data_IF_642993136792
#
_entry.id   IF_642993136792
#
_cell.length_a   1.000
_cell.length_b   1.000
_cell.length_c   1.000
_cell.angle_alpha   90.00
_cell.angle_beta   90.00
_cell.angle_gamma   90.00
#
_symmetry.space_group_name_H-M   'P 1'
#
loop_
_entity.id
_entity.type
_entity.pdbx_description
1 polymer ?
#
# COMPACT_ATOMS: atom_id res chain seq x y z
N UNK A 1 1.37 33.19 9.71
CA UNK A 1 0.31 31.83 8.98
C UNK A 1 0.46 31.85 7.27
N UNK A 2 1.23 33.22 6.53
CA UNK A 2 1.47 33.14 4.98
C UNK A 2 2.56 31.86 4.81
N UNK A 3 3.64 32.07 5.66
CA UNK A 3 4.75 31.19 5.73
C UNK A 3 4.63 29.82 5.85
N UNK A 4 3.40 29.61 6.54
CA UNK A 4 3.52 28.46 7.22
C UNK A 4 2.83 27.04 6.02
N UNK A 5 1.63 27.90 5.10
CA UNK A 5 0.89 27.71 4.14
C UNK A 5 1.54 27.63 2.68
N UNK A 6 2.83 28.52 2.42
CA UNK A 6 3.30 28.82 1.48
C UNK A 6 4.89 27.61 1.16
N UNK A 7 5.26 27.20 2.92
CA UNK A 7 5.83 25.91 3.10
C UNK A 7 5.32 24.41 2.49
N UNK A 8 4.19 24.53 2.80
CA UNK A 8 3.48 23.23 2.96
C UNK A 8 3.11 23.48 1.17
N UNK A 9 3.22 23.99 0.23
CA UNK A 9 2.73 23.99 -1.07
C UNK A 9 4.56 23.97 -1.56
N UNK A 10 4.92 24.57 -1.38
CA UNK A 10 6.54 24.57 -2.22
C UNK A 10 7.61 23.31 -1.89
N UNK A 11 7.37 23.00 -1.03
CA UNK A 11 8.20 21.83 -0.21
C UNK A 11 7.57 20.54 -0.65
N UNK A 12 6.49 20.22 -0.99
CA UNK A 12 5.99 19.12 -1.81
C UNK A 12 6.33 19.01 -3.33
N UNK A 13 6.12 20.37 -4.04
CA UNK A 13 6.73 20.65 -5.12
C UNK A 13 8.01 20.80 -5.33
N UNK A 14 8.89 21.52 -4.74
CA UNK A 14 10.30 21.15 -4.60
C UNK A 14 10.78 19.28 -5.13
N UNK A 15 10.67 18.93 -3.76
CA UNK A 15 11.10 17.59 -3.48
C UNK A 15 10.14 16.15 -4.50
N UNK A 16 9.03 16.88 -5.28
CA UNK A 16 8.83 15.85 -5.96
C UNK A 16 9.56 15.48 -7.19
N UNK A 17 10.51 16.08 -7.47
CA UNK A 17 11.90 16.32 -8.31
C UNK A 17 12.90 15.26 -7.98
N UNK A 18 12.64 14.70 -6.79
CA UNK A 18 14.23 13.88 -5.96
C UNK A 18 13.61 13.11 -5.39
N UNK A 19 13.58 11.57 -5.99
CA UNK A 19 12.97 10.60 -4.93
C UNK A 19 13.15 10.30 -3.82
N UNK A 20 14.72 10.78 -3.46
CA UNK A 20 15.40 10.70 -1.91
C UNK A 20 14.31 11.69 -0.91
N UNK A 21 14.23 12.81 -1.72
CA UNK A 21 13.01 14.00 -0.63
C UNK A 21 12.38 13.61 -0.23
N UNK A 22 11.52 13.22 -1.64
CA UNK A 22 9.97 12.19 -1.63
C UNK A 22 9.54 11.29 -0.33
N UNK A 23 11.17 10.25 -0.37
CA UNK A 23 10.77 9.53 1.29
C UNK A 23 10.73 10.32 2.49
N UNK A 24 11.75 11.37 2.47
CA UNK A 24 12.02 12.09 3.44
C UNK A 24 10.56 12.79 3.87
N UNK A 25 10.09 13.36 3.26
CA UNK A 25 8.90 14.39 2.98
C UNK A 25 7.13 13.48 3.76
N UNK A 26 7.55 12.00 2.90
CA UNK A 26 6.16 11.37 2.98
C UNK A 26 6.33 10.68 4.55
N UNK A 27 7.90 9.90 4.65
CA UNK A 27 7.70 8.46 5.70
C UNK A 27 7.84 9.39 6.61
N UNK A 28 8.70 10.24 6.95
CA UNK A 28 9.38 11.18 8.29
C UNK A 28 8.64 12.83 8.64
N UNK A 29 7.85 12.74 7.55
CA UNK A 29 7.47 14.58 7.89
C UNK A 29 5.85 14.46 8.13
N UNK A 30 5.31 13.95 6.99
CA UNK A 30 3.59 13.60 6.39
C UNK A 30 3.22 12.67 7.46
N UNK A 31 3.61 11.47 7.55
CA UNK A 31 3.79 10.32 8.43
C UNK A 31 3.79 10.40 9.78
N UNK A 32 4.40 11.63 10.79
CA UNK A 32 4.39 11.53 12.15
C UNK A 32 3.72 12.71 12.49
N UNK A 33 3.43 13.85 11.12
CA UNK A 33 2.34 14.66 11.65
C UNK A 33 1.01 13.93 11.77
N UNK A 34 0.57 12.90 10.58
CA UNK A 34 -0.66 12.43 9.97
C UNK A 34 -0.95 11.05 11.76
N UNK A 35 0.04 10.44 12.32
CA UNK A 35 0.25 9.34 12.97
C UNK A 35 0.04 10.38 14.45
N UNK A 36 0.19 11.75 14.70
CA UNK A 36 0.06 12.17 15.60
C UNK A 36 -1.48 12.56 16.00
N UNK A 37 -2.01 13.29 14.83
CA UNK A 37 -3.15 13.93 14.87
C UNK A 37 -4.18 12.64 14.56
N UNK A 38 -4.47 11.67 13.84
CA UNK A 38 -5.33 10.29 14.05
C UNK A 38 -4.73 9.40 15.18
N UNK A 39 -3.59 9.55 15.87
CA UNK A 39 -3.37 8.41 17.10
C UNK A 39 -3.46 7.23 16.34
N UNK A 40 -3.03 6.67 15.14
CA UNK A 40 -2.97 5.62 14.36
C UNK A 40 -1.73 5.44 13.59
N UNK A 41 -1.56 4.44 13.02
CA UNK A 41 -0.21 4.29 12.01
C UNK A 41 -0.68 4.34 10.69
N UNK A 42 -0.25 4.52 9.61
CA UNK A 42 -0.95 4.87 8.31
C UNK A 42 -1.47 3.02 7.46
N UNK A 43 -0.62 2.21 7.90
CA UNK A 43 -1.60 0.72 7.73
C UNK A 43 -2.79 0.54 8.65
N UNK A 44 -2.89 0.83 9.70
CA UNK A 44 -4.13 0.65 10.16
C UNK A 44 -5.36 2.05 9.92
N UNK A 45 -5.08 3.04 8.90
CA UNK A 45 -6.00 3.98 8.51
C UNK A 45 -6.42 2.87 6.98
N UNK A 46 -5.08 2.85 5.93
CA UNK A 46 -5.51 1.55 5.22
C UNK A 46 -6.23 0.71 5.33
N UNK A 47 -6.07 -0.06 6.51
CA UNK A 47 -7.12 -1.27 6.34
C UNK A 47 -8.51 -0.28 7.09
N UNK A 48 -8.44 0.25 7.49
CA UNK A 48 -10.00 1.01 8.17
C UNK A 48 -10.94 1.51 6.68
N UNK A 49 -9.87 2.04 6.01
CA UNK A 49 -10.78 2.30 4.66
C UNK A 49 -10.95 1.34 3.38
N UNK A 50 -10.32 0.26 4.19
CA UNK A 50 -10.16 -1.27 2.68
C UNK A 50 -11.73 -1.62 3.67
N UNK A 51 -11.84 -2.00 4.96
CA UNK A 51 -12.88 -2.48 5.48
C UNK A 51 -13.76 -1.71 5.61
N UNK A 52 -14.28 -0.52 5.11
CA UNK A 52 -15.36 0.25 5.17
C UNK A 52 -16.19 -0.06 3.36
N UNK A 53 -15.08 -0.09 2.07
CA UNK A 53 -15.14 0.21 1.18
C UNK A 53 -14.91 -0.72 0.38
N UNK A 54 -14.54 -2.04 0.91
CA UNK A 54 -14.14 -3.27 0.17
C UNK A 54 -15.13 -4.06 0.48
N UNK A 55 -15.45 -4.84 -0.50
CA UNK A 55 -16.40 -6.25 -0.70
C UNK A 55 -15.80 -7.27 -0.01
N UNK A 56 -16.29 -8.21 0.99
CA UNK A 56 -16.12 -9.39 1.62
C UNK A 56 -15.64 -10.21 0.90
N UNK A 57 -14.50 -11.03 0.78
CA UNK A 57 -14.56 -11.93 -0.57
C UNK A 57 -14.02 -11.53 -1.83
N UNK A 58 -13.90 -10.06 -2.25
CA UNK A 58 -13.64 -10.00 -3.24
C UNK A 58 -12.50 -8.88 -3.49
N UNK A 59 -11.29 -9.96 -3.88
CA UNK A 59 -9.94 -9.35 -3.94
C UNK A 59 -9.68 -8.15 -4.34
N UNK A 60 -10.58 -8.00 -5.67
CA UNK A 60 -11.00 -6.57 -6.82
C UNK A 60 -10.83 -5.90 -6.44
N UNK A 61 -12.34 -5.56 -5.28
CA UNK A 61 -12.84 -4.38 -4.42
C UNK A 61 -11.64 -3.99 -3.71
N UNK A 62 -10.64 -5.04 -2.64
CA UNK A 62 -9.80 -4.80 -2.14
C UNK A 62 -8.70 -3.80 -2.36
N UNK A 63 -8.08 -4.41 -4.28
CA UNK A 63 -6.87 -3.94 -4.29
C UNK A 63 -7.09 -2.71 -4.98
N UNK A 64 -8.78 -2.54 -5.68
CA UNK A 64 -9.60 -1.08 -5.45
C UNK A 64 -9.49 0.04 -4.60
N UNK A 65 -9.84 -0.42 -2.98
CA UNK A 65 -10.00 0.54 -2.24
C UNK A 65 -8.35 1.14 -1.55
N UNK A 66 -7.39 -0.05 -1.71
CA UNK A 66 -6.29 -0.03 -1.45
C UNK A 66 -5.64 1.71 -2.74
N UNK A 67 -6.41 1.08 -3.35
CA UNK A 67 -5.25 2.36 -4.80
C UNK A 67 -6.49 3.69 -4.34
N UNK A 68 -7.51 3.46 -4.48
CA UNK A 68 -8.32 5.06 -4.12
C UNK A 68 -7.94 5.43 -2.74
N UNK A 69 -7.65 4.76 -1.46
CA UNK A 69 -6.86 5.55 -0.33
C UNK A 69 -6.08 6.04 -0.38
N UNK A 70 -4.51 5.34 -1.54
CA UNK A 70 -3.44 5.58 -1.36
C UNK A 70 -3.32 7.06 -2.77
N UNK A 71 -4.44 7.00 -3.49
CA UNK A 71 -4.45 8.38 -4.72
C UNK A 71 -5.12 9.50 -4.20
N UNK A 72 -6.15 9.20 -3.39
CA UNK A 72 -6.52 10.18 -2.77
C UNK A 72 -7.16 10.86 -1.17
N UNK A 73 -6.18 9.87 -0.07
CA UNK A 73 -6.24 9.99 1.33
C UNK A 73 -4.95 10.69 1.59
N UNK A 74 -4.05 9.25 1.35
CA UNK A 74 -2.59 9.42 1.94
C UNK A 74 -1.93 8.24 1.52
N UNK A 75 -0.43 8.56 0.21
CA UNK A 75 0.30 8.17 0.24
C UNK A 75 1.05 6.46 1.13
N UNK A 76 1.20 5.51 0.30
CA UNK A 76 2.06 4.69 0.39
C UNK A 76 2.51 3.78 -0.32
N UNK A 77 3.52 3.25 0.35
CA UNK A 77 4.79 2.69 -0.49
C UNK A 77 4.32 1.06 -1.56
N UNK A 78 2.88 0.89 -1.72
CA UNK A 78 1.94 0.19 -2.70
C UNK A 78 2.83 0.03 -3.99
N UNK A 79 2.78 -0.91 -4.32
CA UNK A 79 3.30 -1.20 -5.77
C UNK A 79 2.72 -0.47 -6.94
N UNK A 80 0.89 -0.21 -6.37
CA UNK A 80 0.31 0.39 -7.59
C UNK A 80 -0.08 0.19 -8.47
N UNK A 81 -1.50 0.60 -8.88
CA UNK A 81 -1.52 0.26 -10.26
C UNK A 81 -1.28 -0.30 -11.12
N UNK A 82 -0.24 0.96 -11.60
CA UNK A 82 0.22 0.79 -12.92
C UNK A 82 1.55 -0.70 -13.18
N UNK A 83 2.87 -0.33 -11.99
CA UNK A 83 3.29 -1.03 -12.29
C UNK A 83 3.05 -2.95 -11.06
N UNK A 84 1.53 -2.92 -11.09
CA UNK A 84 0.63 -4.10 -10.57
C UNK A 84 0.40 -4.80 -11.71
N UNK A 85 -0.24 -4.30 -13.05
CA UNK A 85 -0.71 -4.10 -14.24
C UNK A 85 0.46 -5.26 -14.77
N UNK A 86 1.71 -4.94 -14.21
CA UNK A 86 3.10 -5.53 -14.99
C UNK A 86 2.96 -7.48 -13.98
N UNK A 87 3.11 -6.47 -12.47
CA UNK A 87 3.04 -8.32 -12.06
C UNK A 87 1.67 -8.93 -11.99
N UNK A 88 0.70 -8.69 -12.65
CA UNK A 88 -0.54 -9.26 -12.68
C UNK A 88 -0.23 -10.07 -13.86
N UNK A 89 0.22 -9.58 -15.31
CA UNK A 89 0.94 -10.18 -16.64
C UNK A 89 1.62 -11.14 -16.25
N UNK A 90 2.93 -11.03 -15.20
CA UNK A 90 4.07 -12.11 -15.00
C UNK A 90 3.45 -12.78 -14.44
N UNK A 91 2.75 -12.67 -13.48
CA UNK A 91 1.62 -13.98 -12.70
C UNK A 91 0.99 -14.96 -13.40
N UNK A 92 -0.31 -14.31 -14.54
CA UNK A 92 -0.49 -14.87 -15.34
C UNK A 92 0.09 -15.82 -16.23
N UNK A 93 1.08 -15.19 -16.75
CA UNK A 93 1.81 -16.02 -17.83
C UNK A 93 2.37 -16.70 -17.61
N UNK A 94 3.48 -16.72 -16.49
CA UNK A 94 3.72 -17.38 -15.87
C UNK A 94 3.03 -18.87 -14.93
N UNK A 95 2.36 -18.39 -14.48
CA UNK A 95 1.58 -19.59 -13.92
C UNK A 95 2.23 -20.42 -12.63
N UNK A 96 2.66 -19.50 -12.07
CA UNK A 96 3.38 -20.42 -10.63
C UNK A 96 3.14 -21.32 -9.70
N UNK A 97 3.25 -22.70 -9.60
CA UNK A 97 2.94 -23.16 -8.83
C UNK A 97 3.47 -22.83 -7.21
N UNK A 98 4.51 -22.07 -7.09
CA UNK A 98 5.27 -21.41 -6.07
C UNK A 98 5.34 -20.11 -6.17
N UNK A 99 5.09 -18.91 -5.18
CA UNK A 99 5.31 -17.57 -5.27
C UNK A 99 6.35 -17.38 -3.93
N UNK A 100 6.98 -16.59 -3.80
CA UNK A 100 7.87 -16.17 -2.35
C UNK A 100 7.70 -14.73 -2.71
N UNK A 101 7.10 -13.96 -1.89
CA UNK A 101 7.03 -12.31 -1.37
C UNK A 101 7.78 -12.16 -0.51
N UNK A 102 9.08 -10.92 -0.98
CA UNK A 102 9.39 -10.40 0.65
C UNK A 102 9.26 -8.63 0.59
N UNK A 103 8.38 -8.90 1.65
CA UNK A 103 7.71 -7.44 2.20
C UNK A 103 6.35 -7.33 1.53
N UNK A 104 5.89 -7.89 2.61
CA UNK A 104 3.92 -7.80 2.88
C UNK A 104 4.07 -6.58 2.40
N UNK A 105 3.93 -6.37 3.45
CA UNK A 105 3.59 -4.85 4.10
C UNK A 105 1.79 -4.81 4.39
N UNK A 106 1.07 -4.03 3.51
CA UNK A 106 -0.47 -4.05 3.56
C UNK A 106 -0.93 -4.98 2.90
N UNK A 107 -0.20 -6.12 2.30
CA UNK A 107 -1.10 -7.28 1.31
C UNK A 107 -1.61 -6.92 0.04
N UNK A 108 -1.04 -5.45 -0.38
CA UNK A 108 -1.56 -4.83 -1.95
C UNK A 108 -1.12 -6.19 -2.30
N UNK A 109 0.14 -6.27 -3.10
CA UNK A 109 0.70 -7.04 -3.66
C UNK A 109 0.36 -8.86 -3.68
N UNK A 110 0.02 -9.01 -2.30
CA UNK A 110 -0.08 -10.03 -1.74
C UNK A 110 -1.91 -10.97 -2.80
N UNK A 111 -2.40 -10.13 -2.24
CA UNK A 111 -3.90 -9.50 -3.29
C UNK A 111 -4.10 -9.87 -4.39
N UNK A 112 -2.86 -9.35 -5.18
CA UNK A 112 -3.17 -9.24 -6.33
C UNK A 112 -2.43 -10.49 -7.25
N UNK A 113 -1.55 -10.77 -6.37
CA UNK A 113 -0.80 -12.37 -6.75
C UNK A 113 -1.95 -13.49 -6.49
N UNK A 114 -2.23 -13.38 -5.51
CA UNK A 114 -2.90 -14.79 -5.15
C UNK A 114 -4.52 -15.06 -5.74
N UNK A 115 -4.86 -13.81 -6.01
CA UNK A 115 -6.37 -13.87 -6.85
C UNK A 115 -6.06 -14.76 -8.13
N UNK A 116 -5.00 -14.67 -8.58
CA UNK A 116 -4.25 -15.05 -10.10
C UNK A 116 -3.82 -16.23 -10.03
N UNK A 117 -3.76 -16.69 -8.63
CA UNK A 117 -3.01 -18.38 -8.98
C UNK A 117 -3.68 -19.24 -9.08
N UNK A 118 -3.55 -20.37 -9.64
CA UNK A 118 -3.97 -21.31 -9.41
C UNK A 118 -4.67 -22.12 -8.28
N UNK A 119 -5.91 -23.04 -7.92
CA UNK A 119 -6.30 -23.60 -6.40
C UNK A 119 -5.20 -23.94 -5.70
N UNK A 120 -4.31 -24.53 -6.27
CA UNK A 120 -3.29 -25.47 -6.13
C UNK A 120 -1.81 -24.79 -5.48
N UNK A 121 -1.66 -23.78 -6.27
CA UNK A 121 -0.45 -22.54 -6.01
C UNK A 121 -0.37 -22.50 -4.59
N UNK A 122 1.26 -22.24 -3.81
CA UNK A 122 1.39 -21.41 -2.84
C UNK A 122 1.96 -20.16 -3.19
N UNK A 123 1.36 -19.14 -1.92
CA UNK A 123 2.05 -18.20 -1.98
C UNK A 123 2.34 -17.93 -0.51
N UNK A 124 3.72 -17.59 -0.46
CA UNK A 124 4.70 -17.50 0.43
C UNK A 124 5.28 -16.10 0.61
N UNK A 125 4.60 -15.45 1.90
CA UNK A 125 5.12 -14.29 2.04
C UNK A 125 5.91 -13.78 3.44
N UNK A 126 6.98 -13.01 3.67
CA UNK A 126 7.80 -13.03 4.62
C UNK A 126 7.60 -11.01 4.75
N UNK A 127 7.28 -10.60 6.00
CA UNK A 127 7.22 -9.74 6.62
C UNK A 127 8.12 -9.30 7.50
N UNK A 128 8.97 -8.83 7.97
CA UNK A 128 9.65 -8.28 8.97
C UNK A 128 9.35 -7.68 9.64
N UNK A 129 8.56 -6.82 9.66
CA UNK A 129 7.66 -5.62 10.91
C UNK A 129 6.48 -6.80 11.26
N UNK A 130 6.16 -6.62 12.53
CA UNK A 130 4.96 -7.92 13.17
C UNK A 130 3.65 -6.78 13.25
N UNK A 131 3.78 -5.86 13.34
CA UNK A 131 2.61 -4.77 13.35
C UNK A 131 1.74 -4.96 11.40
N UNK A 132 2.89 -4.60 10.67
CA UNK A 132 2.17 -4.70 9.22
C UNK A 132 1.79 -6.47 8.99
N UNK A 133 2.72 -7.45 9.44
CA UNK A 133 1.92 -8.66 9.58
C UNK A 133 0.87 -9.18 10.06
N UNK A 134 0.19 -8.46 11.38
CA UNK A 134 -1.25 -8.32 12.04
C UNK A 134 -1.90 -7.95 11.30
N UNK A 135 -1.56 -6.58 10.65
CA UNK A 135 -2.68 -6.09 9.60
C UNK A 135 -2.93 -6.53 8.43
N UNK A 136 -1.90 -7.64 7.63
CA UNK A 136 -1.85 -8.12 6.76
C UNK A 136 -3.61 -8.98 7.21
N UNK A 137 -3.48 -10.17 7.82
CA UNK A 137 -4.35 -11.10 8.38
C UNK A 137 -5.45 -10.77 8.68
N UNK A 138 -6.00 -9.45 8.66
CA UNK A 138 -7.08 -8.92 8.87
C UNK A 138 -8.01 -8.04 7.64
N UNK A 139 -7.44 -8.16 6.73
CA UNK A 139 -7.55 -7.59 5.27
C UNK A 139 -8.66 -8.38 4.50
N UNK A 140 -8.33 -9.83 5.32
CA UNK A 140 -8.74 -11.05 4.72
C UNK A 140 -10.16 -11.48 5.24
#
# INVERSE_FOLDING_TARGET
LIGVTLALWLIPAVVQYHGGLVLIWHDVIVERMLNTLTRSTRPQRLLGAVQKSATRGDPCSVVNAIDQFCRHTEWAMNVGDEKGCILDSVVSEVNPATVLELGTYCGYSTVRIARLLPPHAKLITLEFNPDFACLEELIW
#
